data_IF_826668722331
#
_entry.id   IF_826668722331
#
_cell.length_a   1.000
_cell.length_b   1.000
_cell.length_c   1.000
_cell.angle_alpha   90.00
_cell.angle_beta   90.00
_cell.angle_gamma   90.00
#
_symmetry.space_group_name_H-M   'P 1'
#
loop_
_entity.id
_entity.type
_entity.pdbx_description
1 polymer ?
#
# COMPACT_ATOMS: atom_id res chain seq x y z
N UNK A 1 -59.38 35.54 16.52
CA UNK A 1 -58.49 35.63 16.15
C UNK A 1 -56.73 35.10 15.92
N UNK A 2 -56.90 33.37 15.71
CA UNK A 2 -55.89 32.25 15.78
C UNK A 2 -55.42 31.26 14.83
N UNK A 3 -56.39 32.06 13.28
CA UNK A 3 -55.93 31.23 11.79
C UNK A 3 -54.69 31.43 12.13
N UNK A 4 -53.74 32.54 11.49
CA UNK A 4 -52.35 32.91 10.84
C UNK A 4 -51.53 31.81 11.83
N UNK A 5 -51.88 31.94 13.13
CA UNK A 5 -50.60 30.74 13.49
C UNK A 5 -50.93 29.28 12.93
N UNK A 6 -52.07 28.94 12.81
CA UNK A 6 -51.86 27.25 12.23
C UNK A 6 -51.60 27.19 11.03
N UNK A 7 -51.23 28.45 9.77
CA UNK A 7 -50.82 28.17 9.11
C UNK A 7 -49.46 28.05 8.84
N UNK A 8 -49.11 29.15 9.44
CA UNK A 8 -47.24 29.36 9.58
C UNK A 8 -46.74 27.94 10.55
N UNK A 9 -47.47 26.79 11.03
CA UNK A 9 -46.96 25.92 11.63
C UNK A 9 -46.85 24.21 10.60
N UNK A 10 -47.65 24.59 9.71
CA UNK A 10 -47.70 23.44 8.65
C UNK A 10 -47.24 24.08 7.43
N UNK A 11 -45.93 24.48 7.74
CA UNK A 11 -45.21 25.21 6.16
C UNK A 11 -43.96 24.49 7.05
N UNK A 12 -43.77 23.87 8.97
CA UNK A 12 -42.47 23.63 8.93
C UNK A 12 -42.40 21.59 9.30
N UNK A 13 -43.83 21.14 8.90
CA UNK A 13 -44.56 19.82 9.00
C UNK A 13 -44.47 19.25 7.42
N UNK A 14 -44.31 20.01 6.68
CA UNK A 14 -44.03 19.72 5.28
C UNK A 14 -42.46 19.78 4.30
N UNK A 15 -41.69 20.06 5.24
CA UNK A 15 -40.43 20.11 5.38
C UNK A 15 -40.33 18.39 4.36
N UNK A 16 -39.34 18.20 3.37
CA UNK A 16 -38.88 17.12 3.00
C UNK A 16 -38.07 16.37 3.73
N UNK A 17 -38.04 15.27 4.38
CA UNK A 17 -37.07 14.69 4.74
C UNK A 17 -35.25 14.71 4.37
N UNK A 18 -34.73 15.43 5.14
CA UNK A 18 -32.91 15.14 4.25
C UNK A 18 -32.76 14.51 3.45
N UNK A 19 -32.00 14.56 2.60
CA UNK A 19 -31.66 13.45 1.72
C UNK A 19 -30.64 12.51 2.36
N UNK A 20 -31.17 11.19 2.42
CA UNK A 20 -30.22 10.26 2.72
C UNK A 20 -28.50 10.38 2.42
N UNK A 21 -27.48 10.35 3.56
CA UNK A 21 -26.40 10.34 2.79
C UNK A 21 -25.77 9.43 1.84
N UNK A 22 -25.56 9.65 0.69
CA UNK A 22 -24.90 9.32 -0.20
C UNK A 22 -23.31 8.49 0.01
N UNK A 23 -23.22 7.61 -0.08
CA UNK A 23 -22.11 7.11 -0.12
C UNK A 23 -21.28 6.77 -1.69
N UNK A 24 -20.27 7.71 -1.81
CA UNK A 24 -18.86 7.88 -2.77
C UNK A 24 -18.21 7.17 -2.68
N UNK A 25 -17.90 6.06 -3.55
CA UNK A 25 -16.12 5.47 -3.81
C UNK A 25 -15.69 6.79 -4.61
N UNK A 26 -14.77 7.15 -3.99
CA UNK A 26 -13.52 8.10 -4.84
C UNK A 26 -12.55 7.29 -5.03
N UNK A 27 -12.08 6.58 -6.16
CA UNK A 27 -11.11 6.04 -6.18
C UNK A 27 -9.40 6.78 -5.75
N UNK A 28 -8.69 6.88 -4.84
CA UNK A 28 -7.70 7.09 -4.79
C UNK A 28 -6.43 6.47 -5.36
N UNK A 29 -5.48 7.29 -5.62
CA UNK A 29 -4.29 6.66 -6.22
C UNK A 29 -3.65 5.70 -5.03
N UNK A 30 -2.89 4.41 -6.06
CA UNK A 30 -2.32 3.33 -4.85
C UNK A 30 -1.81 2.97 -5.89
N UNK A 31 0.13 2.96 -5.22
CA UNK A 31 1.29 2.21 -5.98
C UNK A 31 0.85 0.71 -6.53
N UNK A 32 1.13 0.66 -7.13
CA UNK A 32 0.91 -0.37 -8.05
C UNK A 32 1.85 -1.92 -7.21
N UNK A 33 3.07 -1.99 -7.08
CA UNK A 33 3.68 -2.68 -6.32
C UNK A 33 3.14 -2.58 -4.93
N UNK A 34 2.85 -3.52 -4.45
CA UNK A 34 1.56 -3.58 -3.25
C UNK A 34 2.93 -4.05 -1.67
N UNK A 35 3.90 -4.73 -2.24
CA UNK A 35 4.82 -4.93 -1.25
C UNK A 35 5.92 -5.23 -2.21
N UNK A 36 7.19 -5.24 -1.16
CA UNK A 36 8.68 -5.28 -1.96
C UNK A 36 8.96 -6.80 -1.50
N UNK A 37 9.56 -7.63 -2.07
CA UNK A 37 9.85 -9.22 -1.58
C UNK A 37 11.21 -8.53 -0.93
N UNK A 38 11.59 -8.65 0.56
CA UNK A 38 12.52 -9.49 1.30
C UNK A 38 13.59 -9.64 1.02
N UNK A 39 14.69 -8.34 1.15
CA UNK A 39 15.71 -8.47 0.67
C UNK A 39 16.81 -9.46 1.59
N UNK A 40 17.52 -10.57 1.10
CA UNK A 40 18.31 -11.47 2.03
C UNK A 40 19.51 -11.05 2.31
N UNK A 41 19.59 -11.61 3.97
CA UNK A 41 20.22 -11.01 4.58
C UNK A 41 21.76 -11.68 3.76
N UNK A 42 22.61 -11.29 3.29
CA UNK A 42 23.64 -11.94 2.25
C UNK A 42 24.87 -12.02 3.36
N UNK A 43 25.86 -13.17 3.49
CA UNK A 43 26.79 -13.39 4.09
C UNK A 43 27.94 -12.36 4.11
N UNK A 44 28.13 -11.75 2.83
CA UNK A 44 29.00 -10.63 2.19
C UNK A 44 28.91 -9.32 3.11
N UNK A 45 27.66 -9.19 3.42
CA UNK A 45 27.29 -8.02 3.61
C UNK A 45 27.36 -7.69 5.67
N UNK A 46 27.85 -9.03 5.92
CA UNK A 46 28.31 -9.24 7.60
C UNK A 46 29.75 -9.58 7.92
N UNK A 47 30.41 -9.59 6.53
CA UNK A 47 32.11 -9.51 6.79
C UNK A 47 32.61 -8.63 6.98
N UNK A 48 33.60 -9.21 8.24
CA UNK A 48 34.75 -8.22 8.66
C UNK A 48 35.04 -7.31 7.91
N UNK A 49 35.84 -5.90 7.98
CA UNK A 49 36.64 -5.12 6.96
C UNK A 49 37.95 -5.86 6.85
N UNK A 50 38.44 -6.62 7.50
CA UNK A 50 40.00 -7.59 7.75
C UNK A 50 39.31 -8.92 7.02
N UNK A 51 38.17 -9.61 6.43
CA UNK A 51 38.45 -10.64 5.77
C UNK A 51 39.27 -11.05 4.86
N UNK A 52 39.57 -12.27 4.92
CA UNK A 52 40.45 -12.52 3.38
C UNK A 52 39.61 -12.55 2.38
N UNK A 53 40.46 -12.78 1.02
CA UNK A 53 39.92 -13.21 -0.19
C UNK A 53 39.11 -14.22 -0.39
N UNK A 54 39.81 -14.77 0.56
CA UNK A 54 38.75 -16.37 0.29
C UNK A 54 37.37 -16.56 1.23
N UNK A 55 37.78 -16.09 1.96
CA UNK A 55 35.90 -15.76 3.01
C UNK A 55 35.19 -15.08 2.02
N UNK A 56 35.65 -13.78 1.41
CA UNK A 56 34.69 -12.63 0.47
C UNK A 56 34.73 -13.95 -0.38
N UNK A 57 35.38 -14.63 -1.53
CA UNK A 57 34.79 -15.47 -2.45
C UNK A 57 33.64 -16.36 -2.38
N UNK A 58 33.99 -17.10 -0.95
CA UNK A 58 33.11 -18.03 -0.17
C UNK A 58 31.56 -17.57 -0.37
N UNK A 59 31.77 -16.27 0.49
CA UNK A 59 30.25 -15.74 0.93
C UNK A 59 29.90 -15.20 -0.45
N UNK A 60 30.17 -14.71 -1.57
CA UNK A 60 29.88 -14.08 -2.63
C UNK A 60 29.02 -15.53 -3.38
N UNK A 61 29.99 -16.51 -3.28
CA UNK A 61 29.77 -17.81 -3.92
C UNK A 61 27.97 -18.62 -3.37
N UNK A 62 27.96 -18.57 -1.90
CA UNK A 62 26.78 -18.54 -1.37
C UNK A 62 25.76 -17.63 -1.22
N UNK A 63 25.79 -16.22 -1.79
CA UNK A 63 24.81 -15.52 -2.04
C UNK A 63 24.62 -15.15 -3.38
N UNK A 64 25.13 -15.59 -4.03
CA UNK A 64 24.68 -15.86 -5.95
C UNK A 64 23.69 -16.43 -5.80
N UNK A 65 23.54 -17.68 -5.46
CA UNK A 65 22.08 -18.15 -6.10
C UNK A 65 20.84 -17.18 -5.32
N UNK A 66 21.35 -17.36 -3.92
CA UNK A 66 20.00 -16.12 -3.57
C UNK A 66 19.68 -14.96 -4.27
N UNK A 67 20.40 -14.11 -4.61
CA UNK A 67 20.22 -12.85 -4.69
C UNK A 67 19.40 -13.42 -6.51
N UNK A 68 20.45 -13.86 -7.55
CA UNK A 68 19.36 -14.57 -8.39
C UNK A 68 18.22 -14.96 -8.22
N UNK A 69 18.08 -15.54 -7.31
CA UNK A 69 16.14 -15.79 -6.63
C UNK A 69 15.36 -14.41 -6.46
N UNK A 70 16.18 -13.62 -5.28
CA UNK A 70 15.77 -12.21 -5.11
C UNK A 70 15.24 -11.55 -6.48
N UNK A 71 16.31 -11.61 -7.62
CA UNK A 71 15.61 -10.85 -8.79
C UNK A 71 14.76 -11.35 -9.39
N UNK A 72 14.53 -12.31 -9.56
CA UNK A 72 13.50 -13.17 -10.40
C UNK A 72 11.81 -12.68 -9.64
N UNK A 73 12.05 -12.62 -7.83
CA UNK A 73 11.13 -12.63 -7.09
C UNK A 73 10.73 -10.69 -7.38
N UNK A 74 11.88 -9.94 -7.55
CA UNK A 74 11.31 -8.49 -7.54
C UNK A 74 11.25 -8.47 -9.09
N UNK A 75 11.26 -8.53 -10.09
CA UNK A 75 10.95 -8.68 -11.88
C UNK A 75 9.40 -9.18 -11.80
N UNK A 76 8.83 -10.31 -10.28
CA UNK A 76 7.51 -10.71 -10.80
C UNK A 76 6.39 -9.71 -9.87
N UNK A 77 7.53 -8.93 -9.18
CA UNK A 77 6.51 -8.32 -8.40
C UNK A 77 6.29 -6.80 -9.09
N UNK A 78 6.84 -6.44 -9.88
CA UNK A 78 6.84 -5.30 -10.96
C UNK A 78 6.11 -5.68 -12.66
N UNK A 79 5.83 -7.02 -12.89
CA UNK A 79 5.46 -7.64 -14.13
C UNK A 79 4.04 -7.06 -14.38
N UNK A 80 3.05 -6.84 -13.49
CA UNK A 80 1.84 -6.27 -13.44
C UNK A 80 1.82 -4.67 -13.18
N UNK A 81 2.68 -4.17 -13.30
CA UNK A 81 3.09 -2.89 -13.34
C UNK A 81 2.97 -1.79 -13.98
N UNK A 82 4.14 -2.25 -15.24
CA UNK A 82 4.54 -2.39 -16.45
C UNK A 82 3.14 -2.15 -17.44
#
# INVERSE_FOLDING_TARGET
MKWPLVLLLAGCASAPPAPAPQLVEVPVFAPCVKSVPQRPAYEFDQLEPSATDGEIVLALARDWPRGRKYEVELEAAIVGCR
#
